data_IF_622143670359
#
_entry.id   IF_622143670359
#
_cell.length_a   1.000
_cell.length_b   1.000
_cell.length_c   1.000
_cell.angle_alpha   90.00
_cell.angle_beta   90.00
_cell.angle_gamma   90.00
#
_symmetry.space_group_name_H-M   'P 1'
#
loop_
_entity.id
_entity.type
_entity.pdbx_description
1 polymer ?
#
# COMPACT_ATOMS: atom_id res chain seq x y z
N UNK A 1 5.44 -4.16 28.93
CA UNK A 1 6.81 -4.66 28.28
C UNK A 1 6.30 -3.97 26.68
N UNK A 2 7.62 -2.72 26.30
CA UNK A 2 7.57 -2.55 24.85
C UNK A 2 7.96 -4.11 24.08
N UNK A 3 7.46 -4.37 23.42
CA UNK A 3 8.08 -5.63 22.38
C UNK A 3 8.52 -4.22 20.98
N UNK A 4 9.63 -4.36 20.72
CA UNK A 4 10.22 -4.09 19.55
C UNK A 4 9.81 -4.72 18.08
N UNK A 5 8.46 -4.33 17.79
CA UNK A 5 8.20 -5.49 16.32
C UNK A 5 8.74 -4.13 15.17
N UNK A 6 9.20 -4.83 14.35
CA UNK A 6 9.32 -4.68 12.90
C UNK A 6 8.53 -4.22 12.21
N UNK A 7 7.88 -3.43 11.90
CA UNK A 7 6.52 -3.85 10.81
C UNK A 7 6.87 -3.55 9.42
N UNK A 8 6.42 -4.52 8.90
CA UNK A 8 6.86 -4.49 7.04
C UNK A 8 6.13 -3.21 6.83
N UNK A 9 7.17 -2.46 6.11
CA UNK A 9 6.91 -1.04 5.38
C UNK A 9 6.84 -1.37 3.91
N UNK A 10 5.45 -1.63 2.74
CA UNK A 10 5.43 -1.50 1.56
C UNK A 10 5.43 0.16 0.85
N UNK A 11 6.44 0.60 0.75
CA UNK A 11 6.71 1.63 -0.15
C UNK A 11 6.62 1.50 -1.90
N UNK A 12 4.97 2.36 -2.34
CA UNK A 12 4.91 2.27 -3.28
C UNK A 12 5.20 3.97 -4.02
N UNK A 13 5.95 3.85 -5.28
CA UNK A 13 5.59 5.33 -5.72
C UNK A 13 4.52 5.86 -6.11
N UNK A 14 4.16 7.21 -6.16
CA UNK A 14 2.15 7.73 -7.06
C UNK A 14 2.48 7.11 -8.44
N UNK A 15 3.78 7.77 -9.05
CA UNK A 15 3.60 8.17 -10.34
C UNK A 15 3.60 6.46 -11.07
N UNK A 16 4.19 5.51 -10.28
CA UNK A 16 4.46 4.26 -10.72
C UNK A 16 2.66 3.89 -11.03
N UNK A 17 2.09 4.15 -9.66
CA UNK A 17 0.80 4.05 -9.50
C UNK A 17 -0.22 4.45 -10.76
N UNK A 18 0.26 5.78 -10.98
CA UNK A 18 -0.69 6.52 -11.96
C UNK A 18 0.07 5.99 -13.42
N UNK A 19 0.87 5.74 -13.54
CA UNK A 19 1.20 4.94 -15.19
C UNK A 19 0.50 3.30 -14.77
N UNK A 20 0.78 2.37 -14.14
CA UNK A 20 0.69 1.58 -14.24
C UNK A 20 -0.81 0.98 -13.19
N UNK A 21 -1.12 1.15 -12.24
CA UNK A 21 -2.04 0.54 -11.69
C UNK A 21 -3.00 0.66 -12.25
N UNK A 22 -4.46 -0.06 -12.67
CA UNK A 22 -5.93 0.14 -13.16
C UNK A 22 -6.70 1.10 -12.23
N UNK A 23 -6.70 2.34 -13.19
CA UNK A 23 -8.08 3.47 -12.18
C UNK A 23 -6.96 4.26 -11.51
N UNK A 24 -5.76 4.05 -11.74
CA UNK A 24 -4.53 5.37 -10.90
C UNK A 24 -4.91 5.23 -9.65
N UNK A 25 -3.94 6.63 -9.04
CA UNK A 25 -4.33 7.21 -7.78
C UNK A 25 -5.76 6.91 -7.23
N UNK A 26 -6.55 7.30 -7.77
CA UNK A 26 -8.16 6.72 -7.16
C UNK A 26 -8.48 5.67 -7.04
N UNK A 27 -8.07 4.50 -8.01
CA UNK A 27 -8.73 3.53 -7.50
C UNK A 27 -7.93 2.88 -6.69
N UNK A 28 -6.84 2.60 -6.58
CA UNK A 28 -5.82 2.00 -5.33
C UNK A 28 -5.93 2.77 -4.26
N UNK A 29 -5.99 3.86 -3.85
CA UNK A 29 -6.89 4.67 -2.65
C UNK A 29 -8.13 4.26 -2.08
N UNK A 30 -8.98 3.07 -2.79
CA UNK A 30 -10.29 2.88 -2.42
C UNK A 30 -9.38 0.86 -2.41
N UNK A 31 -9.10 0.47 -3.07
CA UNK A 31 -8.46 -1.05 -3.23
C UNK A 31 -7.94 -0.81 -1.79
N UNK A 32 -6.75 0.19 -1.30
CA UNK A 32 -5.82 -0.49 -0.51
C UNK A 32 -6.72 0.13 1.09
N UNK A 33 -8.02 0.19 0.91
CA UNK A 33 -9.04 0.88 1.90
C UNK A 33 -8.36 1.87 3.00
N UNK A 34 -7.74 2.74 2.41
CA UNK A 34 -6.89 3.98 2.72
C UNK A 34 -7.87 4.62 3.46
N UNK A 35 -9.28 4.57 3.32
CA UNK A 35 -10.25 5.35 3.71
C UNK A 35 -11.09 5.15 4.69
N UNK A 36 -10.96 3.64 5.06
CA UNK A 36 -11.64 2.67 5.77
C UNK A 36 -10.99 2.20 7.05
N UNK A 37 -9.76 2.93 7.36
CA UNK A 37 -8.60 2.75 8.02
C UNK A 37 -8.49 1.20 8.58
N UNK A 38 -8.79 0.58 8.10
CA UNK A 38 -8.25 -1.37 8.23
C UNK A 38 -6.39 -1.17 8.21
N UNK A 39 -5.79 -0.22 7.54
CA UNK A 39 -4.38 -0.60 7.21
C UNK A 39 -3.68 0.88 8.30
N UNK A 40 -2.55 0.35 8.90
CA UNK A 40 -1.90 1.72 8.51
C UNK A 40 -1.36 2.23 7.80
N UNK A 41 -1.31 3.39 7.10
CA UNK A 41 -1.26 3.91 6.14
C UNK A 41 -0.48 5.03 6.08
N UNK A 42 0.30 5.77 5.54
CA UNK A 42 0.93 6.97 5.23
C UNK A 42 1.17 7.32 3.65
N UNK A 43 0.69 8.38 3.58
CA UNK A 43 0.99 9.41 2.25
C UNK A 43 1.70 10.76 2.45
N UNK A 44 2.89 10.88 1.64
CA UNK A 44 3.75 11.60 1.29
C UNK A 44 3.04 12.31 0.00
N UNK A 45 3.93 13.52 -0.50
CA UNK A 45 3.75 13.81 -1.54
C UNK A 45 3.74 13.06 -2.91
N UNK A 46 5.00 11.77 -2.93
CA UNK A 46 6.01 10.85 -3.72
C UNK A 46 5.11 9.64 -3.83
N UNK A 47 4.95 9.36 -2.47
CA UNK A 47 4.63 7.57 -1.81
C UNK A 47 3.41 7.43 -1.10
N UNK A 48 2.96 5.97 -1.31
CA UNK A 48 2.25 5.67 -0.39
C UNK A 48 3.25 4.61 0.21
N UNK A 49 3.03 4.41 1.97
CA UNK A 49 3.72 3.79 2.59
C UNK A 49 2.21 2.99 3.28
N UNK A 50 2.03 1.44 2.82
CA UNK A 50 1.03 0.65 3.66
C UNK A 50 2.04 -0.47 4.48
N UNK A 51 1.58 -0.29 5.97
CA UNK A 51 1.91 -0.78 7.06
C UNK A 51 1.42 -2.14 7.98
N UNK A 52 2.05 -3.33 7.64
CA UNK A 52 1.30 -4.18 8.15
C UNK A 52 2.04 -5.43 9.36
N UNK A 53 1.68 -6.24 10.22
CA UNK A 53 2.52 -6.60 11.01
C UNK A 53 3.75 -7.97 10.17
N UNK A 54 3.23 -8.51 9.58
CA UNK A 54 4.22 -9.35 8.76
C UNK A 54 4.02 -9.33 7.04
N UNK A 55 5.11 -9.42 6.37
CA UNK A 55 5.15 -9.21 4.94
C UNK A 55 3.98 -10.23 4.26
N UNK A 56 3.42 -11.35 4.87
CA UNK A 56 2.99 -11.98 4.14
C UNK A 56 1.49 -11.31 4.04
N UNK A 57 1.05 -10.65 5.10
CA UNK A 57 -0.23 -9.77 4.81
C UNK A 57 -0.60 -8.78 3.96
N UNK A 58 0.79 -8.48 2.78
CA UNK A 58 0.66 -7.72 2.42
C UNK A 58 -0.69 -8.00 0.68
N UNK A 59 -1.69 -7.42 -0.13
CA UNK A 59 -2.53 -8.20 -0.77
C UNK A 59 -1.36 -8.36 -2.15
N UNK A 60 -0.34 -8.91 -2.04
CA UNK A 60 0.72 -8.98 -3.78
C UNK A 60 -0.24 -9.42 -4.48
N UNK A 61 -1.07 -9.85 -4.69
CA UNK A 61 -2.04 -10.74 -5.96
C UNK A 61 -3.06 -9.78 -6.38
N UNK A 62 -3.76 -8.82 -5.68
CA UNK A 62 -4.43 -7.86 -5.71
C UNK A 62 -3.55 -6.18 -6.56
N UNK A 63 -2.12 -6.38 -5.99
CA UNK A 63 -1.19 -5.43 -6.28
C UNK A 63 -0.57 -5.42 -7.83
N UNK A 64 -0.69 -6.83 -8.44
CA UNK A 64 0.40 -7.04 -9.53
C UNK A 64 -1.03 -7.55 -10.48
N UNK A 65 -1.93 -7.99 -10.00
CA UNK A 65 -3.01 -8.01 -11.15
C UNK A 65 -3.93 -6.50 -11.86
N UNK A 66 -3.56 -5.80 -10.73
CA UNK A 66 -3.63 -4.05 -10.84
C UNK A 66 -2.11 -3.94 -11.93
N UNK A 67 -1.31 -4.11 -12.06
CA UNK A 67 -0.63 -3.95 -12.83
C UNK A 67 0.61 -3.22 -11.83
N UNK A 68 1.17 -4.03 -10.69
CA UNK A 68 2.15 -3.55 -10.06
C UNK A 68 2.91 -4.53 -10.16
N UNK A 69 4.08 -4.80 -11.20
CA UNK A 69 4.67 -5.85 -11.34
C UNK A 69 6.08 -4.74 -11.98
#
# INVERSE_FOLDING_TARGET
MPVYVHLSNLLIRKDAIEKKYKGGIPQFRLDCELDTGRFHFQEDAMLFCLVTMNYDQHDYDNLTANGLH
#
